data_IF_094165782591
#
_entry.id   IF_094165782591
#
_cell.length_a   1.000
_cell.length_b   1.000
_cell.length_c   1.000
_cell.angle_alpha   90.00
_cell.angle_beta   90.00
_cell.angle_gamma   90.00
#
_symmetry.space_group_name_H-M   'P 1'
#
loop_
_entity.id
_entity.type
_entity.pdbx_description
1 polymer ?
#
# COMPACT_ATOMS: atom_id res chain seq x y z
N UNK A 1 15.54 14.84 25.01
CA UNK A 1 15.46 14.01 26.01
C UNK A 1 16.19 12.81 25.68
N UNK A 2 16.54 11.77 26.79
CA UNK A 2 17.72 10.92 26.72
C UNK A 2 16.80 9.42 26.53
N UNK A 3 16.84 8.64 25.63
CA UNK A 3 16.08 7.55 25.02
C UNK A 3 16.19 6.57 26.36
N UNK A 4 17.18 6.65 27.22
CA UNK A 4 18.09 5.37 28.05
C UNK A 4 16.93 5.81 29.18
N UNK A 5 16.65 6.97 29.34
CA UNK A 5 15.73 7.05 30.75
C UNK A 5 14.29 6.26 30.60
N UNK A 6 13.49 6.29 29.17
CA UNK A 6 12.43 6.20 29.48
C UNK A 6 12.51 4.51 28.79
N UNK A 7 13.33 3.84 28.76
CA UNK A 7 13.59 2.27 28.50
C UNK A 7 13.74 2.20 30.08
N UNK A 8 14.46 2.49 31.03
CA UNK A 8 14.66 2.08 32.69
C UNK A 8 12.77 2.22 33.07
N UNK A 9 12.81 3.12 32.84
CA UNK A 9 11.03 3.68 33.18
C UNK A 9 10.16 2.26 32.88
N UNK A 10 10.20 1.99 31.44
CA UNK A 10 9.13 0.63 30.89
C UNK A 10 9.71 -0.54 31.62
N UNK A 11 11.00 -1.02 32.07
CA UNK A 11 11.69 -2.29 32.61
C UNK A 11 11.10 -2.52 34.23
N UNK A 12 11.19 -1.32 34.89
CA UNK A 12 10.87 -1.21 36.11
C UNK A 12 9.43 -1.38 36.54
N UNK A 13 8.28 -1.08 35.48
CA UNK A 13 6.79 -1.59 35.63
C UNK A 13 6.08 -2.84 35.30
N UNK A 14 6.70 -3.80 34.72
CA UNK A 14 6.71 -4.75 34.02
C UNK A 14 6.86 -6.42 35.47
N UNK A 15 5.98 -6.47 35.35
CA UNK A 15 5.35 -7.38 36.64
C UNK A 15 5.77 -8.60 36.76
N UNK A 16 7.29 -9.18 36.44
CA UNK A 16 7.95 -10.03 36.61
C UNK A 16 8.76 -10.25 37.53
N UNK A 17 8.40 -11.50 38.87
CA UNK A 17 9.25 -11.29 39.75
C UNK A 17 10.39 -12.51 39.27
N UNK A 18 11.39 -11.74 39.44
CA UNK A 18 13.24 -12.12 39.15
C UNK A 18 13.63 -11.51 40.05
N UNK A 19 14.86 -11.84 40.77
CA UNK A 19 15.67 -11.67 41.82
C UNK A 19 16.01 -9.87 40.97
N UNK A 20 16.36 -9.19 41.81
CA UNK A 20 17.30 -7.89 41.47
C UNK A 20 18.28 -8.00 40.95
N UNK A 21 18.92 -8.78 41.26
CA UNK A 21 20.68 -8.87 40.66
C UNK A 21 20.24 -9.43 39.23
N UNK A 22 19.58 -10.00 38.85
CA UNK A 22 19.63 -10.25 37.27
C UNK A 22 19.03 -9.27 36.59
N UNK A 23 17.72 -8.64 37.07
CA UNK A 23 16.97 -7.50 36.23
C UNK A 23 18.24 -6.49 36.19
N UNK A 24 19.01 -6.53 36.77
CA UNK A 24 20.41 -5.12 36.64
C UNK A 24 21.50 -5.98 35.58
N UNK A 25 21.76 -7.53 35.52
CA UNK A 25 22.65 -7.80 34.48
C UNK A 25 22.07 -8.18 33.25
N UNK A 26 20.70 -8.36 33.02
CA UNK A 26 19.82 -8.48 31.60
C UNK A 26 20.54 -7.38 31.48
N UNK A 27 19.59 -5.45 31.93
CA UNK A 27 19.79 -4.45 31.84
C UNK A 27 21.18 -4.00 31.42
N UNK A 28 22.07 -4.19 31.79
CA UNK A 28 23.48 -4.21 31.54
C UNK A 28 23.72 -4.93 30.29
N UNK A 29 23.59 -5.67 30.42
CA UNK A 29 23.63 -6.67 28.50
C UNK A 29 22.97 -6.01 27.31
N UNK A 30 21.50 -5.73 27.69
CA UNK A 30 20.84 -4.70 26.61
C UNK A 30 21.42 -3.75 26.05
N UNK A 31 21.63 -2.77 27.63
CA UNK A 31 22.75 -1.64 26.99
C UNK A 31 24.39 -1.66 26.78
N UNK A 32 25.07 -2.79 26.93
CA UNK A 32 25.65 -3.10 25.67
C UNK A 32 25.88 -3.34 24.78
N UNK A 33 24.79 -4.25 24.22
CA UNK A 33 24.46 -4.79 22.91
C UNK A 33 24.44 -3.65 21.90
N UNK A 34 23.69 -1.86 22.67
CA UNK A 34 22.61 -1.41 22.45
C UNK A 34 24.21 -0.38 21.55
N UNK A 35 25.00 -0.39 23.10
CA UNK A 35 26.07 0.08 22.34
C UNK A 35 27.23 -0.82 21.45
N UNK A 36 27.49 -1.65 21.75
CA UNK A 36 28.05 -2.31 20.76
C UNK A 36 27.82 -1.98 19.53
N UNK A 37 26.07 -1.82 19.09
CA UNK A 37 25.42 -2.38 17.75
C UNK A 37 25.74 -0.70 17.23
N UNK A 38 26.22 0.38 18.31
CA UNK A 38 25.89 2.51 18.00
C UNK A 38 27.69 1.92 17.09
N UNK A 39 28.46 1.23 18.02
CA UNK A 39 29.77 1.41 17.35
C UNK A 39 30.02 0.75 16.36
N UNK A 40 29.58 -0.74 16.22
CA UNK A 40 29.49 -1.54 15.09
C UNK A 40 29.09 -0.50 13.26
N UNK A 41 28.52 0.32 13.98
CA UNK A 41 27.72 0.87 12.59
C UNK A 41 28.44 2.30 12.42
N UNK A 42 29.74 2.39 12.91
CA UNK A 42 29.89 3.37 12.96
C UNK A 42 30.96 3.60 11.47
N UNK A 43 31.46 2.46 10.25
CA UNK A 43 32.27 2.57 9.55
C UNK A 43 31.82 2.07 7.95
N UNK A 44 30.26 2.58 7.54
CA UNK A 44 29.94 2.51 6.20
C UNK A 44 29.24 3.86 6.63
N UNK A 45 29.27 4.45 5.15
CA UNK A 45 28.45 5.50 4.83
C UNK A 45 27.32 6.25 5.55
N UNK A 46 26.42 6.83 6.27
CA UNK A 46 25.26 7.61 6.05
C UNK A 46 25.59 9.19 5.99
N UNK A 47 24.99 9.60 5.05
CA UNK A 47 24.66 11.17 4.70
C UNK A 47 23.25 11.40 5.70
N UNK A 48 23.50 11.62 7.27
CA UNK A 48 22.16 12.32 7.21
C UNK A 48 21.54 13.68 6.81
N UNK A 49 21.41 13.68 5.73
CA UNK A 49 21.05 14.90 5.28
C UNK A 49 19.92 15.55 5.15
N UNK A 50 19.03 14.59 5.15
CA UNK A 50 17.19 14.64 5.48
C UNK A 50 16.89 15.29 6.58
N UNK A 51 17.56 15.19 7.73
CA UNK A 51 17.18 16.20 9.04
C UNK A 51 17.68 17.59 9.23
N UNK A 52 18.68 17.80 8.38
CA UNK A 52 19.11 19.09 8.49
C UNK A 52 18.24 20.06 7.53
N UNK A 53 17.83 19.56 6.36
CA UNK A 53 17.28 20.46 5.65
C UNK A 53 15.72 21.24 6.05
N UNK A 54 15.06 20.21 6.64
CA UNK A 54 13.33 20.30 6.71
C UNK A 54 13.42 21.33 8.28
N UNK A 55 14.68 22.25 9.10
CA UNK A 55 14.90 22.80 10.12
C UNK A 55 15.38 24.58 9.99
N UNK A 56 15.54 24.82 8.84
CA UNK A 56 15.83 25.78 9.10
C UNK A 56 15.66 27.33 7.79
N UNK A 57 14.82 28.39 8.15
CA UNK A 57 14.37 29.25 7.44
C UNK A 57 15.59 29.90 6.42
N UNK A 58 16.66 29.74 6.45
CA UNK A 58 17.75 30.22 5.85
C UNK A 58 18.19 29.35 4.39
N UNK A 59 17.49 28.25 4.49
CA UNK A 59 17.58 27.12 3.10
C UNK A 59 16.74 27.81 2.31
N UNK A 60 15.74 28.29 2.75
CA UNK A 60 14.57 28.44 1.35
C UNK A 60 15.48 29.79 0.42
N UNK A 61 15.75 30.33 0.76
CA UNK A 61 16.87 31.44 0.01
C UNK A 61 18.06 30.87 -0.56
N UNK A 62 18.50 29.22 -0.09
CA UNK A 62 19.24 28.61 -1.06
C UNK A 62 18.84 27.62 -2.47
N UNK A 63 17.30 27.42 -2.09
CA UNK A 63 16.76 26.75 -2.72
C UNK A 63 16.16 27.81 -3.99
N UNK A 64 15.72 28.72 -3.57
CA UNK A 64 15.97 29.74 -4.85
C UNK A 64 16.97 30.37 -5.70
N UNK A 65 18.07 29.90 -4.96
CA UNK A 65 19.71 30.37 -5.96
C UNK A 65 19.96 30.01 -6.51
N UNK A 66 19.54 28.06 -6.24
CA UNK A 66 19.37 26.85 -6.91
C UNK A 66 18.60 27.09 -8.30
N UNK A 67 17.45 27.61 -8.12
CA UNK A 67 16.22 27.30 -9.39
C UNK A 67 16.95 28.37 -10.13
N UNK A 68 17.58 29.59 -9.15
CA UNK A 68 17.89 30.79 -9.97
C UNK A 68 19.41 30.09 -11.01
N UNK A 69 19.89 29.77 -10.69
CA UNK A 69 21.70 28.90 -11.83
C UNK A 69 20.99 28.05 -12.59
N UNK A 70 20.08 27.41 -12.55
CA UNK A 70 19.58 26.34 -13.34
C UNK A 70 18.95 27.22 -14.72
N UNK A 71 17.89 28.63 -14.16
CA UNK A 71 17.65 29.04 -15.02
C UNK A 71 18.60 29.55 -16.31
N UNK A 72 19.84 30.00 -15.47
CA UNK A 72 20.98 30.86 -16.10
C UNK A 72 21.88 29.90 -16.94
N UNK A 73 21.82 28.19 -16.72
CA UNK A 73 22.46 27.33 -17.26
C UNK A 73 21.41 26.55 -18.41
N UNK A 74 20.24 26.70 -18.01
CA UNK A 74 19.44 26.80 -19.34
C UNK A 74 19.15 26.95 -20.41
N UNK A 75 20.15 28.81 -20.57
CA UNK A 75 20.04 29.61 -21.98
C UNK A 75 21.23 29.14 -22.93
N UNK A 76 22.41 28.50 -22.33
CA UNK A 76 23.26 27.94 -23.30
C UNK A 76 24.20 26.95 -23.44
N UNK A 77 23.78 26.71 -24.59
CA UNK A 77 24.00 25.12 -25.21
C UNK A 77 22.76 24.08 -25.51
N UNK A 78 22.65 23.39 -26.10
CA UNK A 78 22.89 23.18 -27.90
C UNK A 78 22.54 21.62 -28.43
N UNK A 79 21.84 21.87 -29.59
CA UNK A 79 21.95 20.56 -29.90
C UNK A 79 20.39 19.56 -30.16
N UNK A 80 18.82 20.38 -31.06
CA UNK A 80 17.77 19.88 -31.04
C UNK A 80 17.29 18.82 -29.96
N UNK A 81 17.03 19.08 -28.34
CA UNK A 81 16.61 17.79 -27.73
C UNK A 81 15.11 17.34 -28.41
N UNK A 82 15.49 15.61 -28.56
CA UNK A 82 14.19 15.54 -28.04
C UNK A 82 13.14 16.19 -27.08
N UNK A 83 12.46 16.70 -27.52
CA UNK A 83 11.00 17.34 -26.97
C UNK A 83 10.84 16.85 -25.67
N UNK A 84 10.90 17.49 -24.15
CA UNK A 84 10.56 17.03 -22.95
C UNK A 84 9.54 16.17 -22.61
N UNK A 85 8.42 16.17 -23.92
CA UNK A 85 7.42 15.37 -24.03
C UNK A 85 7.45 14.03 -24.54
N UNK A 86 8.23 14.15 -25.73
CA UNK A 86 8.73 13.03 -26.42
C UNK A 86 9.74 11.98 -25.16
N UNK A 87 10.62 12.74 -24.53
CA UNK A 87 11.66 11.92 -23.44
C UNK A 87 11.10 11.32 -22.28
N UNK A 88 9.52 12.21 -22.11
CA UNK A 88 8.55 11.44 -20.76
C UNK A 88 8.09 10.34 -21.63
N UNK A 89 7.48 10.57 -22.44
CA UNK A 89 6.67 9.89 -23.05
C UNK A 89 7.43 8.76 -23.09
N UNK A 90 8.66 8.22 -23.46
CA UNK A 90 9.39 7.35 -24.11
C UNK A 90 9.48 6.54 -22.69
N UNK A 91 10.08 7.43 -21.39
CA UNK A 91 10.33 7.07 -20.12
C UNK A 91 9.13 6.26 -19.56
N UNK A 92 7.56 6.90 -19.34
CA UNK A 92 6.48 5.89 -19.35
C UNK A 92 6.10 4.81 -19.85
N UNK A 93 6.54 4.57 -21.34
CA UNK A 93 6.26 3.77 -22.41
C UNK A 93 7.51 2.55 -22.55
N UNK A 94 8.43 2.90 -21.45
CA UNK A 94 9.71 1.71 -21.18
C UNK A 94 8.89 0.66 -20.03
N UNK A 95 8.57 1.91 -19.08
CA UNK A 95 7.47 1.24 -18.09
C UNK A 95 6.38 0.66 -18.44
N UNK A 96 5.92 0.67 -19.08
CA UNK A 96 4.31 0.59 -19.72
C UNK A 96 4.47 -1.22 -20.56
N UNK A 97 5.72 -1.34 -21.11
CA UNK A 97 5.88 -2.32 -22.09
C UNK A 97 6.91 -3.62 -21.45
N UNK A 98 7.15 -3.02 -19.70
CA UNK A 98 8.48 -3.93 -18.87
C UNK A 98 7.36 -5.80 -18.99
N UNK A 99 8.24 -6.63 -19.35
CA UNK A 99 7.95 -7.96 -19.33
C UNK A 99 8.68 -7.90 -17.26
N UNK A 100 9.47 -7.24 -16.94
CA UNK A 100 10.03 -7.48 -15.68
C UNK A 100 10.57 -6.07 -15.15
N UNK A 101 10.21 -5.40 -13.60
CA UNK A 101 10.11 -4.71 -13.04
C UNK A 101 10.75 -4.75 -11.82
N UNK A 102 11.73 -3.80 -11.09
CA UNK A 102 12.27 -3.82 -10.05
C UNK A 102 12.10 -2.62 -9.53
N UNK A 103 11.54 -2.06 -8.18
CA UNK A 103 11.73 -0.27 -7.97
C UNK A 103 11.74 -0.58 -6.04
N UNK A 104 12.47 0.33 -5.69
CA UNK A 104 11.90 0.40 -4.11
C UNK A 104 11.32 1.81 -4.07
N UNK A 105 9.88 1.19 -3.68
CA UNK A 105 9.12 2.43 -3.09
C UNK A 105 9.10 2.93 -1.78
N UNK A 106 8.83 4.10 -1.78
CA UNK A 106 9.07 5.18 -0.42
C UNK A 106 8.10 5.85 -0.36
N UNK A 107 7.48 5.90 0.89
CA UNK A 107 6.35 6.94 1.19
C UNK A 107 5.91 7.61 2.87
N UNK A 108 5.72 8.23 3.21
CA UNK A 108 5.06 8.58 4.39
C UNK A 108 3.93 8.05 4.87
N UNK A 109 3.36 6.77 5.63
CA UNK A 109 2.07 6.31 5.78
C UNK A 109 1.96 7.15 7.49
N UNK A 110 0.35 7.58 7.66
CA UNK A 110 0.04 7.89 8.89
C UNK A 110 -0.65 6.46 9.05
N UNK A 111 -0.75 6.10 10.47
CA UNK A 111 -2.05 5.01 11.27
C UNK A 111 -2.82 5.36 12.27
N UNK A 112 -3.97 4.92 11.69
CA UNK A 112 -4.87 5.28 12.91
C UNK A 112 -5.81 6.67 12.67
N UNK A 113 -6.78 7.11 13.12
CA UNK A 113 -7.63 8.50 13.11
C UNK A 113 -7.13 9.45 14.15
N UNK A 114 -5.97 9.36 14.38
CA UNK A 114 -5.22 10.27 15.78
C UNK A 114 -4.02 10.76 15.71
N UNK A 115 -3.64 11.69 16.51
CA UNK A 115 -2.02 12.30 16.79
C UNK A 115 -1.25 11.35 17.37
N UNK A 116 -2.00 10.16 17.64
CA UNK A 116 -1.40 8.84 18.41
C UNK A 116 -0.02 8.37 17.86
N UNK A 117 -0.36 7.66 16.92
CA UNK A 117 0.70 6.98 15.99
C UNK A 117 1.05 7.86 15.18
N UNK A 118 2.16 8.39 15.55
CA UNK A 118 2.70 9.55 14.01
C UNK A 118 3.55 8.95 12.90
N UNK A 119 3.43 10.06 12.03
CA UNK A 119 3.87 9.69 10.76
C UNK A 119 5.26 8.31 10.06
N UNK A 120 4.78 7.54 10.11
CA UNK A 120 6.38 6.99 9.37
C UNK A 120 6.85 6.58 8.20
N UNK A 121 7.69 6.18 7.59
CA UNK A 121 8.45 5.79 6.61
C UNK A 121 8.33 4.90 6.46
N UNK A 122 7.45 4.47 5.41
CA UNK A 122 7.01 3.17 4.74
C UNK A 122 8.13 2.56 3.29
N UNK A 123 8.87 1.78 3.37
CA UNK A 123 10.22 1.58 2.47
C UNK A 123 9.64 -0.08 2.42
N UNK A 124 9.52 -0.02 0.96
CA UNK A 124 9.30 -1.32 0.43
C UNK A 124 9.84 -1.78 -0.99
N UNK A 125 10.50 -2.70 -0.87
CA UNK A 125 10.89 -3.45 -2.80
C UNK A 125 10.11 -4.34 -3.50
N UNK A 126 9.52 -3.75 -4.58
CA UNK A 126 8.95 -4.31 -5.20
C UNK A 126 8.85 -4.78 -6.43
N UNK A 127 8.86 -6.32 -6.92
CA UNK A 127 8.91 -6.70 -8.76
C UNK A 127 7.84 -7.25 -9.13
N UNK A 128 8.09 -7.17 -10.39
CA UNK A 128 6.99 -8.34 -10.99
C UNK A 128 8.15 -8.70 -11.78
N UNK A 129 7.61 -9.74 -12.73
CA UNK A 129 7.74 -10.49 -13.37
C UNK A 129 6.41 -10.87 -14.50
N UNK A 130 5.80 -10.41 -15.61
CA UNK A 130 5.16 -10.71 -16.36
C UNK A 130 5.27 -12.72 -16.97
N UNK A 131 3.98 -13.22 -17.47
CA UNK A 131 2.37 -12.22 -17.03
C UNK A 131 1.81 -12.84 -15.50
N UNK A 132 2.47 -13.41 -14.36
CA UNK A 132 2.07 -13.65 -13.29
C UNK A 132 2.66 -13.48 -12.34
N UNK A 133 3.43 -13.08 -12.11
CA UNK A 133 4.78 -13.21 -10.83
C UNK A 133 4.94 -11.72 -10.32
N UNK A 134 4.80 -11.67 -9.01
CA UNK A 134 4.87 -10.51 -8.33
C UNK A 134 5.21 -11.08 -6.95
N UNK A 135 6.58 -9.68 -6.32
CA UNK A 135 7.39 -10.40 -5.14
C UNK A 135 7.35 -8.66 -4.37
N UNK A 136 6.96 -8.53 -3.42
CA UNK A 136 6.81 -7.40 -2.12
C UNK A 136 8.18 -8.03 -0.77
N UNK A 137 9.06 -6.70 -0.67
CA UNK A 137 9.83 -7.06 0.57
C UNK A 137 9.19 -5.90 1.61
N UNK A 138 9.12 -6.42 2.28
CA UNK A 138 9.06 -4.93 3.37
C UNK A 138 10.33 -4.46 3.90
N UNK A 139 10.91 -3.42 3.81
CA UNK A 139 12.11 -2.79 4.28
C UNK A 139 11.92 -2.54 5.83
N UNK A 140 11.35 -1.29 5.72
CA UNK A 140 10.68 -0.63 6.77
C UNK A 140 9.21 -1.06 7.56
N UNK A 141 9.04 -0.58 8.75
CA UNK A 141 7.30 -1.14 9.07
C UNK A 141 7.51 -0.28 10.58
N UNK A 142 6.31 0.69 10.96
CA UNK A 142 5.87 0.50 12.00
C UNK A 142 5.91 -0.60 12.97
N UNK A 143 5.58 -1.77 12.61
CA UNK A 143 5.56 -3.26 13.57
C UNK A 143 6.66 -3.71 13.10
N UNK A 144 7.71 -4.05 14.13
CA UNK A 144 9.06 -4.65 13.60
C UNK A 144 8.21 -6.47 13.26
N UNK A 145 7.77 -6.89 13.98
CA UNK A 145 7.54 -8.36 12.82
C UNK A 145 7.03 -8.43 11.93
N UNK A 146 6.83 -7.17 10.83
CA UNK A 146 6.93 -6.58 9.45
C UNK A 146 8.20 -6.65 8.73
N UNK A 147 9.11 -6.12 9.53
CA UNK A 147 10.35 -6.09 9.14
C UNK A 147 11.21 -7.37 8.28
N UNK A 148 11.22 -6.57 7.13
CA UNK A 148 11.46 -8.12 5.97
C UNK A 148 10.74 -9.04 5.87
N UNK A 149 9.29 -8.55 5.95
CA UNK A 149 8.62 -9.79 5.23
C UNK A 149 8.38 -10.08 4.18
N UNK A 150 8.35 -10.92 3.01
CA UNK A 150 8.41 -11.17 1.94
C UNK A 150 6.87 -11.72 1.26
N UNK A 151 6.16 -10.92 0.32
CA UNK A 151 5.19 -11.37 0.01
C UNK A 151 5.66 -12.26 -1.42
N UNK A 152 5.61 -13.36 -1.62
CA UNK A 152 5.33 -13.26 -3.89
C UNK A 152 4.20 -14.01 -3.79
N UNK A 153 3.76 -13.48 -4.98
CA UNK A 153 2.31 -14.05 -5.10
C UNK A 153 2.79 -14.27 -6.89
N UNK A 154 1.90 -15.64 -7.26
CA UNK A 154 2.01 -16.74 -7.90
C UNK A 154 0.53 -16.57 -9.08
N UNK A 155 -0.11 -15.49 -10.07
CA UNK A 155 -1.48 -15.85 -10.33
C UNK A 155 -1.44 -17.07 -11.15
N UNK A 156 -0.28 -17.75 -11.79
CA UNK A 156 -0.83 -18.58 -13.10
C UNK A 156 -1.37 -19.93 -11.84
N UNK A 157 -0.79 -20.08 -10.40
CA UNK A 157 -0.95 -20.91 -9.77
C UNK A 157 -1.80 -20.69 -8.30
N UNK A 158 -2.48 -19.61 -8.71
CA UNK A 158 -3.16 -18.84 -7.31
C UNK A 158 -2.70 -19.14 -6.33
N UNK A 159 -1.43 -18.99 -5.83
CA UNK A 159 -0.73 -19.45 -4.69
C UNK A 159 0.05 -17.78 -3.91
N UNK A 160 0.21 -17.76 -3.03
CA UNK A 160 1.02 -16.82 -2.35
C UNK A 160 1.42 -17.08 -1.38
N UNK A 161 2.75 -16.92 -0.84
CA UNK A 161 3.87 -16.92 -0.26
C UNK A 161 3.99 -16.10 0.81
N UNK A 162 3.88 -15.86 2.06
CA UNK A 162 4.26 -15.13 3.31
C UNK A 162 5.32 -15.83 3.67
N UNK A 163 6.60 -14.94 4.08
CA UNK A 163 7.90 -15.28 4.80
C UNK A 163 8.35 -14.39 5.81
N UNK A 164 8.63 -14.99 6.76
CA UNK A 164 8.52 -14.30 8.31
C UNK A 164 10.49 -14.54 8.55
N UNK A 165 11.33 -13.75 7.78
CA UNK A 165 12.87 -14.06 8.00
C UNK A 165 13.09 -14.16 9.37
N UNK A 166 12.86 -13.41 10.54
CA UNK A 166 13.90 -13.20 11.40
C UNK A 166 12.83 -14.38 12.43
N UNK A 167 11.45 -14.90 11.96
CA UNK A 167 10.69 -15.78 12.71
C UNK A 167 11.12 -17.57 12.38
N UNK A 168 11.41 -17.56 10.94
CA UNK A 168 11.81 -18.62 10.13
C UNK A 168 10.50 -19.53 9.86
N UNK A 169 9.54 -18.66 9.70
CA UNK A 169 8.07 -19.13 9.07
C UNK A 169 7.71 -18.71 7.88
N UNK A 170 6.82 -19.25 7.04
CA UNK A 170 6.55 -19.02 5.73
C UNK A 170 4.86 -20.03 6.06
N UNK A 171 3.98 -19.46 4.81
CA UNK A 171 2.98 -19.08 5.17
C UNK A 171 2.30 -19.13 3.72
N UNK A 172 2.13 -20.16 2.99
CA UNK A 172 1.27 -20.48 1.73
C UNK A 172 -0.43 -20.91 1.67
N UNK A 173 -0.50 -19.50 1.09
CA UNK A 173 -2.11 -19.01 0.51
C UNK A 173 -2.60 -19.60 -0.34
N UNK A 174 -3.72 -20.80 -0.15
CA UNK A 174 -4.20 -20.72 -1.45
C UNK A 174 -5.52 -18.83 -2.32
N UNK A 175 -5.01 -18.81 -3.30
CA UNK A 175 -5.79 -17.43 -3.74
C UNK A 175 -6.47 -17.53 -4.59
N UNK A 176 -7.13 -18.74 -4.82
CA UNK A 176 -8.17 -18.99 -6.41
C UNK A 176 -9.27 -18.02 -6.08
N UNK A 177 -9.78 -17.97 -4.51
CA UNK A 177 -11.20 -16.90 -4.16
C UNK A 177 -10.67 -15.56 -3.60
N UNK A 178 -9.96 -15.28 -4.38
CA UNK A 178 -9.26 -13.98 -4.45
C UNK A 178 -10.06 -12.88 -5.75
N UNK A 179 -11.25 -12.29 -5.38
CA UNK A 179 -11.71 -11.08 -6.53
C UNK A 179 -11.54 -10.01 -6.25
N UNK A 180 -11.79 -8.74 -6.96
CA UNK A 180 -11.96 -7.78 -7.26
C UNK A 180 -13.03 -7.20 -8.06
N UNK A 181 -13.48 -6.23 -7.74
CA UNK A 181 -14.37 -4.85 -8.44
C UNK A 181 -13.57 -4.30 -9.39
N UNK A 182 -13.62 -4.18 -10.49
CA UNK A 182 -12.68 -3.38 -11.69
C UNK A 182 -13.41 -2.22 -11.44
N UNK A 183 -12.43 -1.05 -11.58
CA UNK A 183 -13.37 0.48 -10.46
C UNK A 183 -13.41 1.03 -12.56
N UNK A 184 -13.13 0.64 -13.67
CA UNK A 184 -13.81 0.84 -14.76
C UNK A 184 -15.12 0.57 -15.11
N UNK A 185 -15.26 -0.58 -15.04
CA UNK A 185 -16.31 -1.67 -15.47
C UNK A 185 -17.30 -1.86 -14.29
N UNK A 186 -16.78 -1.80 -13.24
CA UNK A 186 -17.30 -2.02 -12.17
C UNK A 186 -17.70 -4.25 -12.44
N UNK A 187 -17.31 -4.92 -12.68
CA UNK A 187 -16.69 -6.17 -12.72
C UNK A 187 -16.26 -6.94 -11.86
N UNK A 188 -17.01 -7.74 -11.61
CA UNK A 188 -15.39 -8.76 -10.68
C UNK A 188 -15.06 -9.62 -11.12
N UNK A 189 -13.50 -9.76 -11.13
CA UNK A 189 -12.96 -10.20 -11.73
C UNK A 189 -11.81 -11.02 -10.88
N UNK A 190 -11.38 -12.00 -10.91
CA UNK A 190 -10.06 -12.40 -10.27
C UNK A 190 -9.34 -11.14 -10.24
N UNK A 191 -8.34 -11.40 -9.14
CA UNK A 191 -7.43 -10.67 -8.85
C UNK A 191 -6.24 -11.06 -9.86
N UNK A 192 -5.59 -10.14 -10.49
CA UNK A 192 -4.43 -10.37 -11.39
C UNK A 192 -3.09 -9.70 -11.24
N UNK A 193 -2.32 -10.21 -11.69
CA UNK A 193 -0.97 -9.58 -11.63
C UNK A 193 -1.26 -8.22 -11.25
N UNK A 194 -0.82 -7.49 -9.89
CA UNK A 194 -0.65 -5.69 -9.83
C UNK A 194 0.23 -5.40 -10.62
N UNK A 195 -0.23 -4.72 -11.62
CA UNK A 195 0.72 -4.01 -12.51
C UNK A 195 0.15 -2.52 -12.16
N UNK A 196 -0.58 -2.32 -10.92
CA UNK A 196 -1.19 -1.05 -10.72
C UNK A 196 0.31 -0.04 -10.55
N UNK A 197 1.31 -0.49 -9.91
CA UNK A 197 2.75 0.00 -9.64
C UNK A 197 2.76 0.85 -11.41
N UNK A 198 2.81 0.00 -12.95
CA UNK A 198 3.03 0.64 -13.70
C UNK A 198 1.93 1.18 -14.12
N UNK A 199 0.78 1.36 -13.79
CA UNK A 199 -0.81 1.93 -14.05
C UNK A 199 -0.61 3.26 -13.67
N UNK A 200 -0.21 3.39 -12.11
CA UNK A 200 -0.03 4.65 -11.70
C UNK A 200 0.66 5.60 -12.44
N UNK A 201 1.92 4.98 -13.04
CA UNK A 201 3.06 5.49 -14.00
C UNK A 201 2.80 5.45 -15.19
N UNK A 202 1.49 5.19 -15.44
CA UNK A 202 0.91 5.32 -16.93
C UNK A 202 -0.28 6.52 -16.60
N UNK A 203 -0.69 6.90 -15.94
CA UNK A 203 -1.83 7.74 -15.03
C UNK A 203 -0.89 9.28 -15.47
N UNK A 204 0.19 9.11 -15.46
CA UNK A 204 1.22 10.19 -15.19
C UNK A 204 1.36 11.23 -17.01
N UNK A 205 0.48 9.90 -17.65
CA UNK A 205 0.37 11.14 -19.15
C UNK A 205 -0.36 11.78 -19.55
N UNK A 206 0.35 12.97 -20.85
CA UNK A 206 -0.24 13.96 -21.54
C UNK A 206 -0.28 15.16 -20.48
N UNK A 207 -0.54 15.34 -19.34
CA UNK A 207 -0.38 16.72 -18.77
C UNK A 207 0.71 18.05 -20.04
N UNK A 208 0.95 19.40 -19.08
CA UNK A 208 1.88 20.06 -19.54
C UNK A 208 3.19 19.34 -18.70
N UNK A 209 4.19 18.81 -20.07
CA UNK A 209 5.22 18.85 -19.42
C UNK A 209 6.39 19.63 -19.68
N UNK A 210 7.23 20.09 -18.57
CA UNK A 210 8.26 21.14 -18.20
C UNK A 210 9.39 20.32 -18.26
N UNK A 211 10.25 20.78 -19.11
CA UNK A 211 11.86 20.56 -18.97
C UNK A 211 12.85 20.65 -17.77
N UNK A 212 12.79 20.60 -16.41
CA UNK A 212 13.73 21.18 -15.46
C UNK A 212 15.33 20.94 -16.00
N UNK A 213 15.45 20.76 -17.12
CA UNK A 213 17.36 20.43 -17.55
C UNK A 213 17.87 18.78 -17.08
N UNK A 214 19.49 19.31 -16.99
CA UNK A 214 19.94 17.93 -16.43
C UNK A 214 20.33 18.88 -14.92
N UNK A 215 20.47 17.23 -14.00
CA UNK A 215 20.56 17.03 -12.66
C UNK A 215 21.36 16.20 -12.34
N UNK A 216 22.52 16.06 -11.43
CA UNK A 216 22.83 15.14 -10.80
C UNK A 216 22.06 14.18 -9.78
N UNK A 217 22.16 12.76 -9.83
CA UNK A 217 21.43 12.28 -8.64
C UNK A 217 22.21 11.51 -8.47
N UNK A 218 22.96 10.88 -7.39
CA UNK A 218 23.99 9.69 -7.03
C UNK A 218 25.54 9.72 -8.12
N UNK A 219 25.58 10.96 -8.26
CA UNK A 219 26.78 10.77 -8.92
C UNK A 219 26.36 10.27 -11.15
N UNK A 220 25.20 10.19 -10.93
CA UNK A 220 25.01 10.37 -12.42
C UNK A 220 23.84 11.37 -12.73
N UNK A 221 24.44 11.57 -14.35
CA UNK A 221 23.64 13.14 -15.20
C UNK A 221 22.33 12.73 -15.61
N UNK A 222 21.06 12.84 -14.82
CA UNK A 222 19.69 12.81 -15.38
C UNK A 222 18.77 13.93 -15.68
N UNK A 223 18.26 13.73 -16.81
CA UNK A 223 17.41 14.66 -17.39
C UNK A 223 15.93 15.04 -16.43
N UNK A 224 15.82 16.04 -15.51
CA UNK A 224 14.48 16.23 -14.93
C UNK A 224 13.16 16.66 -15.33
N UNK A 225 12.41 15.55 -15.49
CA UNK A 225 11.13 16.10 -16.35
C UNK A 225 9.73 16.62 -14.98
N UNK A 226 9.03 17.21 -15.63
CA UNK A 226 7.99 17.24 -14.21
C UNK A 226 6.35 17.57 -15.13
N UNK A 227 5.54 16.52 -15.09
CA UNK A 227 4.49 16.92 -15.41
C UNK A 227 3.39 17.37 -14.80
N UNK A 228 2.40 18.04 -14.34
CA UNK A 228 1.03 18.10 -13.65
C UNK A 228 -0.26 18.21 -14.46
N UNK A 229 -0.75 17.10 -13.78
CA UNK A 229 -2.29 16.58 -14.27
C UNK A 229 -3.27 16.77 -12.79
N UNK A 230 -4.40 17.85 -13.07
CA UNK A 230 -5.11 18.36 -11.98
C UNK A 230 -4.19 18.61 -11.06
N UNK A 231 -4.51 17.55 -9.46
CA UNK A 231 -4.60 17.94 -7.94
C UNK A 231 -2.54 16.87 -8.04
N UNK A 232 -2.08 15.96 -9.47
CA UNK A 232 -1.14 15.24 -9.07
C UNK A 232 0.16 16.19 -10.13
N UNK A 233 1.28 16.12 -9.51
CA UNK A 233 2.70 16.51 -9.95
C UNK A 233 3.56 15.27 -10.00
N UNK A 234 4.27 14.55 -10.78
CA UNK A 234 4.77 13.96 -11.69
C UNK A 234 6.17 14.48 -11.42
N UNK A 235 7.16 13.96 -10.91
CA UNK A 235 8.86 14.17 -11.23
C UNK A 235 9.27 13.13 -11.59
N UNK A 236 10.02 13.22 -12.80
CA UNK A 236 10.81 11.91 -13.28
C UNK A 236 12.33 12.20 -13.65
N UNK A 237 13.11 11.58 -12.97
CA UNK A 237 14.36 11.77 -13.44
C UNK A 237 14.82 10.27 -14.51
N UNK A 238 15.02 10.95 -15.43
CA UNK A 238 15.54 10.05 -16.79
C UNK A 238 16.75 9.98 -17.11
N UNK A 239 17.39 8.79 -16.80
CA UNK A 239 18.96 8.58 -18.03
C UNK A 239 18.64 8.94 -19.58
N UNK A 240 19.84 10.23 -19.54
CA UNK A 240 19.91 10.19 -21.13
C UNK A 240 20.23 9.38 -22.41
N UNK A 241 20.43 8.57 -21.64
CA UNK A 241 21.47 7.43 -22.53
C UNK A 241 20.27 6.28 -22.81
N UNK A 242 19.46 5.90 -21.88
CA UNK A 242 18.75 4.60 -21.95
C UNK A 242 17.02 5.09 -22.26
N UNK A 243 17.14 6.30 -22.10
CA UNK A 243 15.83 7.15 -21.84
C UNK A 243 14.87 6.25 -20.57
N UNK A 244 15.36 5.84 -19.81
CA UNK A 244 15.17 4.97 -18.97
C UNK A 244 14.42 5.89 -17.52
N UNK A 245 13.77 5.65 -16.95
CA UNK A 245 12.93 6.64 -15.17
C UNK A 245 14.11 5.63 -14.46
N UNK A 246 15.24 7.03 -13.49
CA UNK A 246 15.97 6.11 -12.30
C UNK A 246 15.63 6.19 -11.41
N UNK A 247 14.43 7.22 -11.17
CA UNK A 247 13.83 7.94 -10.10
C UNK A 247 12.08 7.98 -10.39
N UNK A 248 11.12 8.24 -9.62
CA UNK A 248 10.19 9.13 -9.60
C UNK A 248 9.27 9.67 -8.60
N UNK A 249 9.12 10.23 -8.73
CA UNK A 249 8.11 11.00 -7.41
C UNK A 249 6.58 11.88 -7.86
N UNK A 250 6.03 10.97 -6.74
CA UNK A 250 4.30 11.23 -7.27
C UNK A 250 4.01 12.04 -6.04
N UNK A 251 3.60 13.64 -6.19
CA UNK A 251 3.06 14.29 -5.22
C UNK A 251 1.73 15.20 -5.36
N UNK A 252 1.03 15.08 -4.70
CA UNK A 252 -0.44 16.10 -4.29
C UNK A 252 -0.05 17.14 -4.34
N UNK A 253 -1.40 18.21 -4.83
CA UNK A 253 -0.98 19.57 -4.36
C UNK A 253 -2.29 19.82 -2.94
N UNK A 254 -2.76 18.45 -3.00
CA UNK A 254 -3.26 18.49 -1.49
C UNK A 254 -3.05 17.83 -0.34
N UNK A 255 -2.60 18.66 0.42
CA UNK A 255 -1.60 18.96 1.80
C UNK A 255 -1.82 16.87 2.52
N UNK A 256 -2.55 16.23 2.65
CA UNK A 256 -3.33 15.32 2.96
C UNK A 256 -2.93 13.95 2.60
N UNK A 257 -2.26 14.27 1.34
CA UNK A 257 -1.43 13.02 0.48
C UNK A 257 -0.03 13.03 1.02
N UNK A 258 0.92 12.57 1.37
CA UNK A 258 2.35 12.19 1.50
C UNK A 258 2.84 12.02 0.10
N UNK A 259 4.09 12.33 -0.25
CA UNK A 259 4.22 12.50 -1.52
C UNK A 259 4.78 10.57 -1.22
N UNK A 260 5.08 10.40 -2.74
CA UNK A 260 5.61 8.59 -2.87
C UNK A 260 6.74 9.03 -3.95
N UNK A 261 7.88 8.12 -3.29
CA UNK A 261 9.04 7.84 -4.27
C UNK A 261 9.45 6.42 -4.65
N UNK A 262 9.89 6.49 -5.96
CA UNK A 262 10.41 5.22 -6.74
C UNK A 262 11.59 5.40 -6.66
N UNK A 263 12.93 4.15 -6.56
CA UNK A 263 14.38 4.52 -6.79
C UNK A 263 14.27 3.45 -6.86
N UNK A 264 15.61 3.52 -7.52
CA UNK A 264 16.60 2.10 -7.93
C UNK A 264 15.35 0.97 -9.18
N UNK A 265 14.84 1.68 -9.86
CA UNK A 265 14.03 1.26 -10.60
C UNK A 265 15.11 0.54 -12.24
N UNK A 266 14.44 -0.77 -12.30
CA UNK A 266 15.31 -1.61 -13.17
C UNK A 266 13.62 -1.60 -14.27
N UNK A 267 13.78 -1.85 -15.51
CA UNK A 267 13.15 -2.44 -16.32
C UNK A 267 13.67 -3.34 -17.65
N UNK A 268 12.95 -4.54 -17.88
CA UNK A 268 13.61 -5.37 -18.46
C UNK A 268 14.96 -5.52 -18.54
N UNK A 269 14.90 -6.12 -17.02
CA UNK A 269 16.36 -6.70 -16.33
C UNK A 269 16.46 -7.93 -16.25
N UNK A 270 17.18 -8.49 -16.45
CA UNK A 270 16.63 -10.17 -16.10
C UNK A 270 16.25 -10.33 -14.21
N UNK A 271 15.64 -10.76 -13.60
CA UNK A 271 14.98 -11.11 -12.63
C UNK A 271 15.11 -12.79 -12.62
N UNK A 272 15.98 -13.24 -11.50
CA UNK A 272 15.79 -14.67 -11.57
C UNK A 272 14.68 -15.41 -10.58
N UNK A 273 14.18 -16.42 -11.02
CA UNK A 273 13.02 -16.98 -11.20
C UNK A 273 13.36 -17.52 -9.37
N UNK A 274 14.21 -17.75 -9.17
CA UNK A 274 14.40 -18.36 -7.44
C UNK A 274 13.53 -17.07 -6.32
N UNK A 275 13.93 -15.95 -7.11
CA UNK A 275 13.37 -14.98 -6.16
C UNK A 275 11.14 -14.95 -6.14
N UNK A 276 10.87 -15.43 -7.02
CA UNK A 276 9.57 -16.27 -7.07
C UNK A 276 9.13 -17.17 -6.75
N UNK A 277 10.31 -18.32 -5.95
CA UNK A 277 10.42 -19.42 -5.50
C UNK A 277 8.65 -19.65 -4.81
N UNK A 278 8.19 -20.11 -4.77
CA UNK A 278 6.73 -20.58 -3.95
C UNK A 278 7.71 -22.21 -2.61
N UNK A 279 8.65 -22.08 -2.51
CA UNK A 279 9.85 -22.72 -1.48
C UNK A 279 10.16 -22.07 -0.67
N UNK A 280 9.71 -22.16 0.50
CA UNK A 280 10.55 -21.49 1.35
C UNK A 280 12.01 -21.74 1.83
N UNK A 281 12.69 -21.49 2.03
CA UNK A 281 14.30 -21.70 2.05
C UNK A 281 14.26 -22.79 3.19
N UNK A 282 15.80 -23.23 3.15
CA UNK A 282 16.06 -23.85 4.04
C UNK A 282 15.69 -23.87 5.48
N UNK A 283 15.05 -24.65 6.43
CA UNK A 283 14.83 -24.15 7.46
C UNK A 283 13.89 -23.44 8.08
N UNK A 284 13.05 -23.07 7.23
CA UNK A 284 11.57 -22.53 7.46
C UNK A 284 10.64 -23.41 7.86
N UNK A 285 9.76 -23.08 8.72
CA UNK A 285 8.74 -23.49 8.89
C UNK A 285 7.40 -23.51 8.48
N UNK A 286 6.68 -24.09 7.52
CA UNK A 286 5.59 -23.72 6.63
C UNK A 286 4.48 -24.02 7.05
N UNK A 287 3.64 -23.36 6.89
CA UNK A 287 2.26 -23.72 7.04
C UNK A 287 1.42 -23.39 5.96
N UNK A 288 0.85 -24.50 5.66
CA UNK A 288 -0.33 -24.12 4.68
C UNK A 288 -1.92 -23.76 4.91
N UNK A 289 -2.36 -22.64 4.34
CA UNK A 289 -3.97 -22.02 4.45
C UNK A 289 -4.51 -22.00 3.23
N UNK A 290 -5.60 -23.25 3.43
CA UNK A 290 -6.58 -23.48 2.25
C UNK A 290 -7.57 -21.99 2.64
N UNK A 291 -8.03 -21.11 1.80
CA UNK A 291 -8.98 -20.50 1.59
C UNK A 291 -10.38 -20.97 2.15
N UNK A 292 -10.82 -22.28 1.99
CA UNK A 292 -11.82 -23.48 2.75
C UNK A 292 -13.02 -22.54 2.43
N UNK A 293 -13.07 -21.71 1.69
CA UNK A 293 -14.72 -20.60 1.45
C UNK A 293 -14.22 -21.60 -0.02
N UNK A 294 -16.30 -21.31 -0.55
CA UNK A 294 -16.81 -21.71 -1.55
C UNK A 294 -16.82 -20.58 -2.11
N UNK A 295 -16.52 -20.97 -3.85
CA UNK A 295 -15.95 -19.81 -5.39
C UNK A 295 -17.18 -18.65 -4.67
N UNK A 296 -18.49 -19.34 -4.95
CA UNK A 296 -19.57 -17.88 -4.63
C UNK A 296 -19.23 -16.83 -3.39
N UNK A 297 -19.08 -17.95 -2.28
CA UNK A 297 -18.48 -16.76 -0.83
C UNK A 297 -17.89 -15.86 -0.92
N UNK A 298 -16.87 -15.97 -1.76
CA UNK A 298 -15.87 -15.43 -2.11
C UNK A 298 -15.77 -14.20 -2.91
N UNK A 299 -16.76 -14.68 -4.13
CA UNK A 299 -17.21 -13.35 -4.81
C UNK A 299 -17.82 -12.98 -3.87
N UNK A 300 -19.24 -12.91 -3.39
CA UNK A 300 -20.26 -12.43 -2.84
C UNK A 300 -19.23 -11.86 -1.59
N UNK A 301 -18.23 -11.85 -1.17
CA UNK A 301 -17.43 -11.10 0.18
C UNK A 301 -16.76 -9.88 -0.81
N UNK A 302 -16.35 -10.28 -2.10
CA UNK A 302 -15.30 -9.01 -2.60
C UNK A 302 -16.79 -7.98 -2.82
N UNK A 303 -18.24 -8.34 -3.21
CA UNK A 303 -18.96 -7.70 -3.51
C UNK A 303 -19.43 -6.75 -2.26
N UNK A 304 -19.97 -7.31 -1.12
CA UNK A 304 -20.14 -6.93 0.31
C UNK A 304 -19.08 -6.18 1.12
N UNK A 305 -17.79 -6.03 0.70
CA UNK A 305 -16.58 -5.61 0.98
C UNK A 305 -17.07 -4.49 0.16
N UNK A 306 -17.07 -4.21 -0.93
CA UNK A 306 -16.63 -3.37 -2.12
C UNK A 306 -17.92 -2.10 -1.57
N UNK A 307 -19.26 -2.62 -1.68
CA UNK A 307 -20.50 -1.87 -0.61
C UNK A 307 -20.26 -1.77 0.37
N UNK A 308 -19.69 -1.98 1.46
CA UNK A 308 -19.28 -1.31 3.03
C UNK A 308 -18.42 -0.40 2.71
N UNK A 309 -17.40 -0.52 1.38
CA UNK A 309 -16.37 0.81 1.76
C UNK A 309 -17.23 2.25 0.95
N UNK A 310 -17.93 1.70 0.07
CA UNK A 310 -19.50 2.96 -0.58
C UNK A 310 -19.78 3.47 0.67
N UNK A 311 -20.58 2.78 1.84
CA UNK A 311 -20.68 3.13 3.07
C UNK A 311 -20.19 3.97 3.70
N UNK A 312 -18.52 2.96 4.42
CA UNK A 312 -18.05 4.16 4.78
C UNK A 312 -17.60 5.34 4.52
N UNK A 313 -16.94 5.52 3.29
CA UNK A 313 -16.89 6.69 2.40
C UNK A 313 -17.93 7.88 2.28
N UNK A 314 -19.06 7.45 2.61
CA UNK A 314 -20.42 8.28 2.59
C UNK A 314 -20.23 8.84 3.88
N UNK A 315 -20.25 7.84 4.91
CA UNK A 315 -19.96 8.31 6.31
C UNK A 315 -18.51 8.93 6.75
N UNK A 316 -17.77 9.14 6.81
CA UNK A 316 -16.61 10.14 6.63
C UNK A 316 -17.09 11.48 6.16
N UNK A 317 -18.02 11.33 4.82
CA UNK A 317 -18.52 12.53 4.45
C UNK A 317 -19.33 13.37 4.92
N UNK A 318 -20.07 12.45 5.62
CA UNK A 318 -21.20 13.10 6.59
C UNK A 318 -21.83 12.87 8.11
N UNK A 319 -20.54 13.60 8.84
CA UNK A 319 -20.27 12.89 10.09
C UNK A 319 -20.91 11.80 10.52
N UNK A 320 -20.19 10.77 10.12
CA UNK A 320 -20.35 9.67 10.37
C UNK A 320 -21.87 8.88 10.33
N UNK A 321 -22.30 9.48 9.85
CA UNK A 321 -23.63 8.69 9.30
C UNK A 321 -23.88 8.21 8.31
N UNK A 322 -23.73 6.77 8.28
CA UNK A 322 -24.11 6.08 7.22
C UNK A 322 -25.80 6.35 6.57
N UNK A 323 -25.36 5.93 5.21
CA UNK A 323 -26.56 6.16 4.50
C UNK A 323 -28.13 5.86 5.12
N UNK A 324 -28.80 6.53 5.07
CA UNK A 324 -30.43 6.19 5.28
C UNK A 324 -30.85 4.65 4.20
N UNK A 325 -30.90 4.76 3.20
CA UNK A 325 -30.83 4.05 2.29
C UNK A 325 -30.11 3.70 1.07
N UNK A 326 -29.68 2.86 0.08
CA UNK A 326 -28.12 2.14 -0.52
C UNK A 326 -28.24 3.45 -1.42
N UNK A 327 -29.24 4.29 -2.38
CA UNK A 327 -30.24 4.87 -3.14
C UNK A 327 -28.93 6.50 -2.66
N UNK A 328 -29.02 6.48 -1.27
CA UNK A 328 -27.91 8.01 -0.77
C UNK A 328 -26.79 7.99 -1.27
N UNK A 329 -26.16 6.55 -1.83
CA UNK A 329 -24.79 6.59 -2.16
C UNK A 329 -24.49 7.19 -3.81
N UNK A 330 -25.74 7.00 -4.61
CA UNK A 330 -26.46 7.47 -5.85
C UNK A 330 -26.16 8.62 -5.95
N UNK A 331 -27.08 9.14 -4.52
CA UNK A 331 -27.55 10.94 -4.51
C UNK A 331 -26.34 11.40 -4.61
N UNK A 332 -25.40 11.50 -3.46
CA UNK A 332 -24.30 11.45 -2.91
C UNK A 332 -23.19 11.79 -4.08
N UNK A 333 -23.32 10.89 -5.46
CA UNK A 333 -22.01 10.50 -6.00
C UNK A 333 -20.97 9.60 -5.95
N UNK A 334 -21.27 9.13 -5.13
CA UNK A 334 -20.02 7.80 -4.50
C UNK A 334 -20.45 6.76 -5.38
N UNK A 335 -21.21 6.50 -6.35
CA UNK A 335 -21.38 5.28 -6.59
C UNK A 335 -22.86 6.03 -8.21
N UNK A 336 -22.76 5.25 -9.15
CA UNK A 336 -23.54 5.36 -10.16
C UNK A 336 -24.70 4.21 -10.04
N UNK A 337 -25.86 4.46 -10.48
CA UNK A 337 -27.42 3.54 -10.28
C UNK A 337 -26.96 2.06 -10.90
N UNK A 338 -26.83 2.03 -11.81
CA UNK A 338 -25.92 1.06 -12.51
C UNK A 338 -24.79 -0.03 -12.02
N UNK A 339 -23.77 0.29 -11.09
CA UNK A 339 -23.02 0.05 -10.37
C UNK A 339 -23.32 -0.19 -9.03
N UNK A 340 -24.50 0.33 -8.38
CA UNK A 340 -25.15 -0.18 -7.41
C UNK A 340 -25.82 -1.23 -7.93
N UNK A 341 -26.61 -1.32 -8.27
CA UNK A 341 -27.66 -2.40 -9.09
C UNK A 341 -26.68 -3.41 -8.96
N UNK A 342 -25.80 -3.70 -9.74
CA UNK A 342 -24.47 -4.87 -9.80
C UNK A 342 -24.06 -5.29 -9.02
N UNK A 343 -23.76 -4.46 -7.84
CA UNK A 343 -22.78 -4.66 -6.50
C UNK A 343 -24.06 -5.56 -5.94
N UNK A 344 -25.50 -5.00 -5.72
CA UNK A 344 -26.12 -5.86 -5.04
C UNK A 344 -26.58 -6.83 -5.85
N UNK A 345 -26.56 -7.58 -6.91
CA UNK A 345 -27.45 -8.44 -7.63
C UNK A 345 -26.28 -9.46 -7.24
N UNK A 346 -26.39 -11.25 -7.94
CA UNK A 346 -25.67 -11.97 -7.51
C UNK A 346 -24.15 -12.25 -8.22
N UNK A 347 -23.15 -12.99 -7.89
CA UNK A 347 -22.46 -12.63 -8.68
C UNK A 347 -21.95 -12.90 -9.75
N UNK A 348 -22.57 -13.83 -10.17
CA UNK A 348 -23.26 -14.86 -11.43
C UNK A 348 -24.15 -14.29 -12.66
N UNK A 349 -24.46 -13.48 -11.59
CA UNK A 349 -26.20 -12.81 -12.07
C UNK A 349 -26.13 -11.22 -11.89
N UNK A 350 -25.09 -10.67 -12.72
CA UNK A 350 -24.91 -9.41 -12.52
C UNK A 350 -26.18 -8.01 -12.48
N UNK A 351 -26.77 -8.46 -13.91
CA UNK A 351 -28.34 -7.96 -13.84
C UNK A 351 -29.86 -8.67 -13.04
N UNK A 352 -29.34 -9.47 -12.62
CA UNK A 352 -30.18 -10.02 -11.55
C UNK A 352 -30.69 -9.49 -10.36
N UNK A 353 -31.71 -9.71 -9.13
CA UNK A 353 -32.68 -8.73 -8.63
C UNK A 353 -31.63 -9.26 -7.46
N UNK A 354 -31.25 -7.74 -6.30
CA UNK A 354 -30.12 -7.74 -5.26
C UNK A 354 -30.79 -9.14 -4.80
N UNK A 355 -29.50 -9.26 -3.70
CA UNK A 355 -29.49 -10.72 -3.17
C UNK A 355 -28.07 -10.02 -2.03
N UNK A 356 -28.26 -8.82 -1.92
CA UNK A 356 -28.04 -8.17 -0.33
C UNK A 356 -28.91 -7.05 -0.38
N UNK A 357 -28.53 -7.50 1.26
CA UNK A 357 -29.34 -6.21 2.02
C UNK A 357 -28.21 -5.52 3.08
N UNK A 358 -29.29 -3.88 2.76
CA UNK A 358 -28.48 -3.17 3.54
C UNK A 358 -29.40 -2.89 5.38
N UNK A 359 -29.01 -2.76 6.00
CA UNK A 359 -29.65 -1.55 7.52
C UNK A 359 -28.42 -1.13 8.16
N UNK A 360 -29.13 0.16 8.12
CA UNK A 360 -28.73 1.59 8.72
C UNK A 360 -28.29 1.05 10.11
N UNK A 361 -26.91 1.27 10.56
CA UNK A 361 -26.21 0.67 11.76
C UNK A 361 -27.25 1.74 12.89
N UNK A 362 -27.52 1.04 13.82
CA UNK A 362 -27.80 1.98 15.23
C UNK A 362 -26.52 1.89 15.67
N UNK A 363 -26.37 3.86 15.73
CA UNK A 363 -24.88 4.26 16.37
C UNK A 363 -25.27 4.60 18.00
N UNK A 364 -26.07 4.28 18.54
CA UNK A 364 -26.35 4.55 19.77
C UNK A 364 -26.24 3.77 20.90
N UNK A 365 -24.94 4.13 21.33
CA UNK A 365 -24.53 3.28 22.86
C UNK A 365 -24.25 2.18 22.82
N UNK A 366 -24.04 1.39 21.34
CA UNK A 366 -23.18 0.28 20.81
C UNK A 366 -21.29 0.30 20.52
N UNK A 367 -21.03 -0.78 20.77
CA UNK A 367 -19.78 -1.30 19.92
C UNK A 367 -20.12 -1.29 18.45
N UNK A 368 -19.76 0.10 17.48
CA UNK A 368 -19.96 -0.07 16.06
C UNK A 368 -19.61 -0.91 15.54
N UNK A 369 -18.28 -1.55 16.03
CA UNK A 369 -17.81 -2.59 15.03
C UNK A 369 -17.88 -4.10 14.85
N UNK A 370 -19.35 -4.39 16.14
CA UNK A 370 -19.84 -5.46 16.26
C UNK A 370 -21.19 -5.32 15.49
N UNK A 371 -21.41 -4.23 14.91
CA UNK A 371 -22.79 -4.02 13.94
C UNK A 371 -22.77 -4.33 12.49
N UNK A 372 -23.70 -5.61 11.94
CA UNK A 372 -24.05 -5.71 10.50
C UNK A 372 -24.54 -4.94 9.89
N UNK A 373 -23.91 -4.60 9.23
CA UNK A 373 -24.90 -3.21 7.48
C UNK A 373 -25.25 -3.75 6.76
N UNK A 374 -24.70 -4.95 6.09
CA UNK A 374 -24.63 -5.49 4.98
C UNK A 374 -24.72 -7.06 4.67
N UNK A 375 -25.56 -7.68 5.00
CA UNK A 375 -25.39 -9.35 4.21
C UNK A 375 -25.92 -10.03 3.31
N UNK A 376 -25.61 -10.96 2.66
CA UNK A 376 -26.28 -12.22 1.97
C UNK A 376 -27.63 -12.44 2.40
N UNK A 377 -28.63 -11.88 1.35
CA UNK A 377 -30.01 -12.37 1.29
C UNK A 377 -30.46 -14.31 1.44
N UNK A 378 -30.93 -14.62 2.14
CA UNK A 378 -31.85 -16.19 2.51
C UNK A 378 -33.16 -16.53 2.31
N UNK A 379 -33.40 -17.21 2.31
CA UNK A 379 -34.89 -17.48 2.48
C UNK A 379 -34.74 -18.69 3.44
N UNK A 380 -34.10 -19.30 3.60
CA UNK A 380 -33.54 -20.69 4.44
C UNK A 380 -31.98 -20.62 4.94
N UNK A 381 -31.55 -20.78 6.47
CA UNK A 381 -29.97 -20.54 6.65
C UNK A 381 -29.33 -21.52 6.05
N UNK A 382 -28.20 -20.60 4.51
CA UNK A 382 -27.80 -21.82 3.50
C UNK A 382 -26.16 -22.99 4.72
N UNK A 383 -26.11 -23.62 4.02
CA UNK A 383 -25.30 -24.43 4.98
C UNK A 383 -24.03 -24.29 4.97
N UNK A 384 -23.28 -23.37 4.95
CA UNK A 384 -22.03 -22.72 4.20
C UNK A 384 -21.79 -21.35 4.56
N UNK A 385 -23.17 -20.95 5.57
CA UNK A 385 -23.37 -19.81 6.14
C UNK A 385 -23.52 -18.25 5.12
N UNK A 386 -23.52 -17.43 5.74
CA UNK A 386 -23.69 -16.03 5.28
C UNK A 386 -22.61 -14.97 5.47
N UNK A 387 -22.61 -14.74 4.31
CA UNK A 387 -21.38 -13.54 3.95
C UNK A 387 -22.20 -11.71 4.34
N UNK A 388 -21.55 -11.81 5.97
CA UNK A 388 -21.79 -10.24 6.39
C UNK A 388 -20.65 -9.51 6.23
N UNK A 389 -20.65 -8.03 6.33
CA UNK A 389 -20.17 -7.03 6.90
C UNK A 389 -20.60 -5.81 8.03
N UNK A 390 -19.93 -5.39 8.58
CA UNK A 390 -19.81 -4.91 9.90
C UNK A 390 -19.34 -3.47 9.72
N UNK A 391 -20.12 -2.84 10.53
CA UNK A 391 -20.09 -1.44 10.54
C UNK A 391 -18.20 -0.35 10.64
N UNK A 392 -17.55 -1.66 11.14
CA UNK A 392 -15.95 -0.96 10.55
C UNK A 392 -15.75 -1.60 9.39
N UNK A 393 -16.53 -1.74 8.38
CA UNK A 393 -16.00 -2.37 6.89
C UNK A 393 -15.73 -3.79 7.13
N UNK A 394 -15.01 -4.65 8.70
CA UNK A 394 -14.56 -6.23 8.20
C UNK A 394 -15.74 -6.82 7.56
N UNK A 395 -15.70 -7.72 7.53
CA UNK A 395 -16.23 -8.76 6.09
C UNK A 395 -15.61 -10.53 6.69
N UNK A 396 -16.90 -11.29 7.33
CA UNK A 396 -16.64 -12.78 7.74
C UNK A 396 -17.98 -13.55 6.95
N UNK A 397 -17.63 -14.51 6.90
CA UNK A 397 -18.42 -15.78 6.79
C UNK A 397 -19.09 -16.27 8.05
N UNK A 398 -20.31 -15.72 8.26
CA UNK A 398 -21.20 -16.64 9.52
C UNK A 398 -21.35 -17.61 9.24
N UNK A 399 -21.18 -18.90 10.07
CA UNK A 399 -21.61 -20.48 9.27
C UNK A 399 -22.71 -20.58 10.71
N UNK A 400 -22.59 -20.00 11.54
CA UNK A 400 -23.71 -19.93 12.83
C UNK A 400 -24.61 -18.79 12.53
N UNK A 401 -26.28 -20.05 12.28
CA UNK A 401 -27.12 -18.92 11.99
C UNK A 401 -27.92 -18.03 13.58
N UNK A 402 -27.22 -18.50 15.21
CA UNK A 402 -27.59 -17.76 15.86
C UNK A 402 -26.79 -16.64 16.16
N UNK A 403 -25.41 -17.03 15.78
CA UNK A 403 -24.75 -16.01 16.25
C UNK A 403 -24.95 -14.46 15.14
N UNK A 404 -25.23 -15.13 13.89
CA UNK A 404 -25.60 -13.95 12.72
C UNK A 404 -27.17 -13.31 13.30
N UNK A 405 -27.96 -14.02 14.16
CA UNK A 405 -28.93 -13.24 14.25
C UNK A 405 -28.59 -12.06 15.75
N UNK A 406 -28.08 -12.96 16.39
CA UNK A 406 -27.78 -12.16 17.61
C UNK A 406 -26.98 -10.59 17.15
N UNK A 407 -25.66 -10.95 15.81
CA UNK A 407 -25.48 -9.47 15.78
C UNK A 407 -26.46 -8.75 14.62
N UNK A 408 -27.38 -8.66 14.26
CA UNK A 408 -28.78 -8.39 13.63
C UNK A 408 -29.60 -7.51 14.58
N UNK A 409 -29.49 -8.11 15.86
CA UNK A 409 -30.53 -7.37 16.48
C UNK A 409 -29.76 -6.06 17.69
#
# INVERSE_FOLDING_TARGET
MRPAEDVKRLIKNVPISTSAQRDDEILDEVLSALEKSKKVQSAAMRPSIWRIIMRNRMIQYVAAAVIALVIIIGIIELGKPVGASVAFAAAIDSVRQAGTFSCTQIFEASYGDGEEYGKYLLKQKLMFKEPDWERHEQLTSPWPRYIGEITIMRYDTRQRLILRPAEKTATLHDVSSEYRIDEETEELKLTQLNTRLRDHLLELSAGAIEDLGSVELDGQSVRLLRSRKDKRIATVWVDPDTNYPVQIELAWTDQNRSPMMFTLIQIDTELDDDLFSLEPPEGYTLSVHESGWPDYKAKMMTKIKHLGLWCVVYANDNEDQFPGELEDLVAFGVVTEDALNKALAAPDDPDGPPVIRYRKPNLIGKEWSSEVILYEIYDQWPNDGVVACFADGHCELIVNQKSFEESIK
#
